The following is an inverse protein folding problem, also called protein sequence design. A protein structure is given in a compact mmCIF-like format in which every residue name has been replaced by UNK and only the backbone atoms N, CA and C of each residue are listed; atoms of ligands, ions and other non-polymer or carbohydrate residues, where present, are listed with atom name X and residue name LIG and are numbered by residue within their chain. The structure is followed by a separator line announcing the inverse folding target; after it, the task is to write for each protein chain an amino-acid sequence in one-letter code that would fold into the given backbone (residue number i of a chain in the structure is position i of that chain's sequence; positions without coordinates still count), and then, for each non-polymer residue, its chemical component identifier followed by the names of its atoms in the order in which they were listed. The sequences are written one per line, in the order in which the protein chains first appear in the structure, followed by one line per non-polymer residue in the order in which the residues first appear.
data_IF_288717508787
#
_entry.id   IF_288717508787
#
_cell.length_a   1.000
_cell.length_b   1.000
_cell.length_c   1.000
_cell.angle_alpha   90.00
_cell.angle_beta   90.00
_cell.angle_gamma   90.00
#
_symmetry.space_group_name_H-M   'P 1'
#
loop_
_entity.id
_entity.type
_entity.pdbx_description
1 polymer ?
#
# COMPACT_ATOMS: atom_id res chain seq x y z
N UNK A 1 28.47 -6.08 10.14
CA UNK A 1 27.77 -5.23 9.64
C UNK A 1 28.24 -4.28 10.16
N UNK A 2 27.66 -3.49 11.08
CA UNK A 2 27.30 -2.16 12.02
C UNK A 2 29.13 -1.94 12.54
N UNK A 3 30.11 -2.86 12.51
CA UNK A 3 31.54 -2.72 13.20
C UNK A 3 32.80 -2.06 12.24
N UNK A 4 32.09 -1.39 10.98
CA UNK A 4 33.22 -1.29 9.72
C UNK A 4 33.00 -0.03 9.39
N UNK A 5 31.66 0.91 9.62
CA UNK A 5 31.45 2.31 9.10
C UNK A 5 31.19 2.95 9.88
N UNK A 6 31.96 4.43 9.96
CA UNK A 6 31.80 4.90 11.17
C UNK A 6 30.54 6.49 10.33
N UNK A 7 30.45 7.04 11.44
CA UNK A 7 29.31 7.74 11.61
C UNK A 7 28.97 8.58 10.49
N UNK A 8 30.07 9.15 9.94
CA UNK A 8 29.82 9.97 8.54
C UNK A 8 29.17 9.68 6.47
N UNK A 9 29.20 8.03 7.04
CA UNK A 9 28.98 7.35 5.96
C UNK A 9 27.31 7.08 5.39
N UNK A 10 26.58 7.47 5.16
CA UNK A 10 25.44 7.26 4.68
C UNK A 10 25.09 6.71 3.29
N UNK A 11 24.95 5.18 3.77
CA UNK A 11 24.15 4.00 2.58
C UNK A 11 23.03 4.40 1.77
N UNK A 12 22.83 5.18 0.65
CA UNK A 12 22.36 4.84 -0.33
C UNK A 12 21.93 3.81 -0.94
N UNK A 13 20.57 3.39 -1.09
CA UNK A 13 20.11 2.57 -2.18
C UNK A 13 19.94 3.20 -3.71
N UNK A 14 21.02 2.51 -4.61
CA UNK A 14 21.46 2.72 -5.81
C UNK A 14 21.08 2.04 -6.87
N UNK A 15 20.43 2.31 -7.81
CA UNK A 15 19.70 1.03 -9.22
C UNK A 15 18.48 1.07 -8.94
N UNK A 16 18.46 -0.57 -9.03
CA UNK A 16 17.03 -1.03 -8.66
C UNK A 16 16.39 -1.01 -7.75
N UNK A 17 17.30 -1.25 -6.48
CA UNK A 17 16.93 -1.00 -5.45
C UNK A 17 15.82 -0.07 -4.74
N UNK A 18 16.31 0.94 -5.64
CA UNK A 18 15.97 2.60 -5.17
C UNK A 18 14.49 2.85 -6.10
N UNK A 19 14.52 1.82 -7.55
CA UNK A 19 13.43 1.70 -8.40
C UNK A 19 12.52 0.95 -8.09
N UNK A 20 12.81 -0.07 -7.10
CA UNK A 20 11.86 -1.17 -6.62
C UNK A 20 11.01 -0.04 -5.30
N UNK A 21 11.80 0.42 -4.87
CA UNK A 21 11.17 1.21 -3.22
C UNK A 21 10.27 2.54 -3.99
N UNK A 22 10.69 3.03 -4.82
CA UNK A 22 9.82 3.88 -5.85
C UNK A 22 8.45 3.91 -6.61
N UNK A 23 8.36 2.74 -7.10
CA UNK A 23 7.50 1.95 -7.53
C UNK A 23 6.54 1.30 -6.74
N UNK A 24 7.45 0.50 -5.66
CA UNK A 24 6.34 -0.34 -4.41
C UNK A 24 5.55 1.04 -3.66
N UNK A 25 6.36 2.10 -3.20
CA UNK A 25 5.65 3.37 -3.12
C UNK A 25 4.08 4.02 -3.97
N UNK A 26 4.39 3.51 -4.97
CA UNK A 26 3.42 4.29 -5.77
C UNK A 26 2.29 3.10 -6.30
N UNK A 27 2.91 1.75 -6.10
CA UNK A 27 1.96 1.02 -6.40
C UNK A 27 0.82 1.03 -4.81
N UNK A 28 1.89 1.12 -3.42
CA UNK A 28 0.91 1.28 -2.37
C UNK A 28 -0.14 2.57 -1.98
N UNK A 29 0.09 3.23 -3.00
CA UNK A 29 -0.41 4.71 -3.15
C UNK A 29 -1.65 4.16 -4.10
N UNK A 30 -1.26 3.98 -5.26
CA UNK A 30 -2.30 3.61 -6.16
C UNK A 30 -3.54 2.62 -5.47
N UNK A 31 -3.05 1.80 -5.14
CA UNK A 31 -4.02 0.50 -4.40
C UNK A 31 -4.78 1.38 -3.59
N UNK A 32 -4.09 2.22 -2.01
CA UNK A 32 -4.94 2.93 -1.23
C UNK A 32 -5.86 3.38 -1.82
N UNK A 33 -5.81 4.28 -2.84
CA UNK A 33 -6.30 5.19 -3.56
C UNK A 33 -7.92 4.30 -4.16
N UNK A 34 -7.31 3.38 -4.81
CA UNK A 34 -8.22 2.17 -5.40
C UNK A 34 -9.34 2.28 -4.18
N UNK A 35 -8.97 1.12 -3.16
CA UNK A 35 -9.60 0.99 -1.70
C UNK A 35 -10.78 1.92 -1.53
N UNK A 36 -10.66 3.03 -1.56
CA UNK A 36 -10.86 4.47 -1.09
C UNK A 36 -11.98 4.55 -1.96
N UNK A 37 -11.61 4.65 -3.38
CA UNK A 37 -12.69 4.65 -4.48
C UNK A 37 -13.70 3.75 -4.32
N UNK A 38 -13.06 2.21 -4.18
CA UNK A 38 -14.29 1.26 -4.60
C UNK A 38 -15.26 1.27 -3.46
N UNK A 39 -14.93 1.66 -1.55
CA UNK A 39 -15.60 1.70 -1.10
C UNK A 39 -16.54 2.77 -1.18
N UNK A 40 -16.04 4.11 -1.57
CA UNK A 40 -17.21 5.06 -2.30
C UNK A 40 -18.35 5.19 -3.24
N UNK A 41 -17.77 4.21 -4.00
CA UNK A 41 -18.60 3.60 -5.22
C UNK A 41 -19.54 2.89 -4.25
N UNK A 42 -19.21 1.80 -3.45
CA UNK A 42 -20.33 1.07 -2.74
C UNK A 42 -20.78 1.84 -2.16
N UNK A 43 -20.41 2.89 -1.43
CA UNK A 43 -21.48 3.05 -0.20
C UNK A 43 -22.73 4.53 -0.84
N UNK A 44 -21.93 4.82 -1.88
CA UNK A 44 -23.10 5.16 -3.28
C UNK A 44 -23.94 3.99 -3.54
N UNK A 45 -23.81 3.05 -4.01
CA UNK A 45 -24.72 2.04 -4.63
C UNK A 45 -25.98 1.68 -3.49
N UNK A 46 -25.25 0.80 -2.37
CA UNK A 46 -26.15 0.74 -1.14
C UNK A 46 -26.67 1.73 -0.22
N UNK A 47 -26.56 2.66 -0.94
CA UNK A 47 -27.26 4.23 0.05
C UNK A 47 -26.61 3.82 2.00
N UNK A 48 -25.23 2.98 1.83
CA UNK A 48 -25.48 2.67 3.17
C UNK A 48 -23.60 2.71 2.89
N UNK A 49 -22.89 3.03 4.42
CA UNK A 49 -22.14 3.20 4.72
C UNK A 49 -21.31 1.51 5.25
N UNK A 50 -22.50 0.85 5.91
CA UNK A 50 -22.23 -0.31 6.78
C UNK A 50 -22.10 -1.52 5.74
N UNK A 51 -22.29 -1.68 5.15
CA UNK A 51 -22.36 -2.44 3.82
C UNK A 51 -21.51 -2.92 3.44
N UNK A 52 -20.64 -1.48 2.79
CA UNK A 52 -19.54 -1.51 1.79
C UNK A 52 -18.23 -2.13 2.90
N UNK A 53 -18.54 -1.88 4.40
CA UNK A 53 -17.33 -1.85 5.27
C UNK A 53 -17.18 -3.54 5.52
N UNK A 54 -18.23 -4.45 5.43
CA UNK A 54 -18.64 -5.36 5.44
C UNK A 54 -18.16 -6.41 4.62
N UNK A 55 -18.38 -5.64 3.09
CA UNK A 55 -17.94 -6.26 1.76
C UNK A 55 -16.09 -6.21 1.90
N UNK A 56 -15.41 -4.65 2.29
CA UNK A 56 -14.29 -4.28 2.26
C UNK A 56 -13.53 -5.85 3.25
N UNK A 57 -14.02 -6.34 4.18
CA UNK A 57 -13.54 -7.16 4.93
C UNK A 57 -13.13 -8.65 4.45
N UNK A 58 -13.63 -9.16 3.11
CA UNK A 58 -13.36 -9.98 2.84
C UNK A 58 -12.23 -9.91 1.07
N UNK A 59 -12.07 -8.32 1.37
CA UNK A 59 -10.80 -8.11 0.49
C UNK A 59 -9.03 -8.96 0.84
N UNK A 60 -9.02 -8.58 2.12
CA UNK A 60 -7.80 -8.76 2.83
C UNK A 60 -7.84 -10.33 2.57
N UNK A 61 -8.98 -10.93 2.71
CA UNK A 61 -8.79 -12.60 2.51
C UNK A 61 -8.82 -12.98 1.30
N UNK A 62 -9.23 -12.75 0.54
CA UNK A 62 -8.79 -12.49 -0.96
C UNK A 62 -7.46 -12.11 -1.54
N UNK A 63 -6.85 -11.48 -0.92
CA UNK A 63 -5.43 -11.31 -1.24
C UNK A 63 -4.79 -12.12 -0.47
N UNK A 64 -4.53 -12.80 0.81
CA UNK A 64 -3.87 -13.65 1.48
C UNK A 64 -4.55 -15.36 0.83
N UNK A 65 -5.34 -15.77 0.23
CA UNK A 65 -5.96 -16.69 -0.66
C UNK A 65 -5.69 -17.04 -1.66
#
# INVERSE_FOLDING_TARGET
AAEVLDETFRTALEGESRNFRESSSSLLFAFGLAIILIFLVLAAQFESFKDPFVIMLTVPLAVFG
#
